data_IF_421630989200
#
_entry.id   IF_421630989200
#
_cell.length_a   1.000
_cell.length_b   1.000
_cell.length_c   1.000
_cell.angle_alpha   90.00
_cell.angle_beta   90.00
_cell.angle_gamma   90.00
#
_symmetry.space_group_name_H-M   'P 1'
#
loop_
_entity.id
_entity.type
_entity.pdbx_description
1 polymer ?
#
# COMPACT_ATOMS: atom_id res chain seq x y z
N UNK A 1 -17.42 12.02 15.50
CA UNK A 1 -15.52 11.77 15.26
C UNK A 1 -15.46 9.88 14.75
N UNK A 2 -15.78 9.96 13.86
CA UNK A 2 -15.90 8.41 13.22
C UNK A 2 -15.18 8.22 11.47
N UNK A 3 -14.82 9.53 11.32
CA UNK A 3 -14.23 9.27 9.88
C UNK A 3 -12.71 9.25 9.23
N UNK A 4 -12.02 9.26 10.41
CA UNK A 4 -10.48 8.66 10.35
C UNK A 4 -10.16 7.39 10.17
N UNK A 5 -11.02 6.31 10.74
CA UNK A 5 -11.00 4.90 10.81
C UNK A 5 -11.13 4.43 9.43
N UNK A 6 -11.74 4.96 8.36
CA UNK A 6 -11.97 4.80 6.96
C UNK A 6 -10.95 4.35 6.06
N UNK A 7 -10.49 5.65 6.07
CA UNK A 7 -8.84 5.78 5.40
C UNK A 7 -7.69 4.58 5.60
N UNK A 8 -7.91 4.05 6.82
CA UNK A 8 -7.14 3.31 7.02
C UNK A 8 -8.02 1.66 7.12
N UNK A 9 -8.76 1.45 7.14
CA UNK A 9 -9.38 0.59 6.11
C UNK A 9 -9.13 0.33 4.61
N UNK A 10 -9.07 1.16 3.96
CA UNK A 10 -9.06 1.24 2.77
C UNK A 10 -7.18 1.27 1.95
N UNK A 11 -6.69 1.66 2.80
CA UNK A 11 -5.04 1.78 2.05
C UNK A 11 -4.43 1.36 3.55
N UNK A 12 -3.58 0.46 2.73
CA UNK A 12 -2.38 -0.32 3.57
C UNK A 12 -1.02 0.97 3.05
N UNK A 13 -0.26 1.00 3.94
CA UNK A 13 1.47 1.61 3.63
C UNK A 13 1.90 -0.05 3.36
N UNK A 14 3.52 0.36 2.47
CA UNK A 14 4.11 -0.35 2.19
C UNK A 14 4.40 -1.84 3.29
N UNK A 15 4.58 -1.26 4.25
CA UNK A 15 4.54 -2.51 5.32
C UNK A 15 3.72 -3.37 5.38
N UNK A 16 2.71 -2.72 5.64
CA UNK A 16 1.00 -4.11 5.69
C UNK A 16 1.09 -4.30 4.35
N UNK A 17 1.28 -3.41 3.71
CA UNK A 17 1.47 -4.63 2.06
C UNK A 17 1.80 -6.01 2.48
N UNK A 18 3.17 -5.36 2.54
CA UNK A 18 4.03 -6.65 2.56
C UNK A 18 3.98 -7.92 2.97
N UNK A 19 3.72 -7.69 4.87
CA UNK A 19 3.45 -8.97 5.50
C UNK A 19 1.66 -9.30 4.90
N UNK A 20 0.81 -8.82 4.74
CA UNK A 20 -0.71 -9.30 3.93
C UNK A 20 -0.01 -9.92 2.47
N UNK A 21 1.26 -9.77 1.62
CA UNK A 21 1.16 -10.86 0.75
C UNK A 21 2.59 -12.06 1.04
N UNK A 22 3.09 -11.51 2.31
CA UNK A 22 4.15 -12.21 3.05
C UNK A 22 5.73 -12.12 2.17
N UNK A 23 5.55 -10.73 1.56
CA UNK A 23 6.75 -10.95 0.72
C UNK A 23 7.82 -9.79 1.84
N UNK A 24 8.95 -9.22 1.50
CA UNK A 24 10.19 -8.75 2.09
C UNK A 24 9.33 -7.02 1.43
N UNK A 25 9.59 -6.15 2.96
CA UNK A 25 9.36 -4.19 2.26
C UNK A 25 10.20 -4.17 1.44
N UNK A 26 11.41 -4.58 0.48
CA UNK A 26 11.92 -4.67 -0.32
C UNK A 26 11.65 -5.10 -1.77
N UNK A 27 11.40 -6.05 -1.39
CA UNK A 27 10.32 -6.53 -2.86
C UNK A 27 9.04 -5.89 -3.19
N UNK A 28 8.23 -5.75 -2.43
CA UNK A 28 6.87 -4.70 -2.27
C UNK A 28 7.12 -3.30 -2.85
N UNK A 29 8.51 -2.69 -2.20
CA UNK A 29 9.02 -1.40 -2.59
C UNK A 29 9.25 -1.52 -4.38
N UNK A 30 10.31 -2.60 -4.65
CA UNK A 30 10.72 -2.89 -5.87
C UNK A 30 9.43 -3.00 -6.86
N UNK A 31 8.27 -3.84 -6.42
CA UNK A 31 6.95 -3.76 -6.92
C UNK A 31 6.11 -2.30 -7.62
N UNK A 32 6.39 -1.67 -6.45
CA UNK A 32 6.07 -0.16 -6.42
C UNK A 32 6.67 0.57 -7.52
N UNK A 33 7.88 0.25 -7.59
CA UNK A 33 8.91 1.15 -8.49
C UNK A 33 9.18 0.60 -10.58
N UNK A 34 8.75 -0.70 -9.77
CA UNK A 34 8.53 -1.29 -11.54
C UNK A 34 6.88 -0.61 -11.81
N UNK A 35 6.11 -0.06 -11.53
CA UNK A 35 5.02 0.47 -11.80
C UNK A 35 4.20 -0.88 -11.85
N UNK A 36 4.56 -1.89 -11.51
CA UNK A 36 3.52 -3.09 -11.56
C UNK A 36 2.52 -3.27 -10.81
N UNK A 37 2.08 -1.89 -9.73
CA UNK A 37 0.96 -2.02 -8.72
C UNK A 37 0.53 -0.38 -8.53
N UNK A 38 -0.92 -0.17 -8.68
CA UNK A 38 -1.43 0.73 -8.46
C UNK A 38 -1.07 1.36 -6.73
N UNK A 39 -0.96 2.70 -6.90
CA UNK A 39 -0.23 3.41 -5.79
C UNK A 39 -1.04 4.59 -5.58
N UNK A 40 -1.18 5.46 -4.60
CA UNK A 40 -1.15 6.76 -4.14
C UNK A 40 -0.14 7.60 -3.45
N UNK A 41 0.53 8.16 -3.96
CA UNK A 41 1.83 8.67 -3.39
C UNK A 41 1.08 10.36 -2.84
N UNK A 42 1.17 9.83 -1.86
CA UNK A 42 0.93 11.22 -0.75
C UNK A 42 2.34 12.72 -0.36
N UNK A 43 3.62 11.76 -1.56
CA UNK A 43 4.63 13.12 -1.33
C UNK A 43 5.60 12.11 -1.84
N UNK A 44 6.92 12.48 -1.66
CA UNK A 44 8.51 12.19 -2.00
C UNK A 44 8.39 10.82 -1.22
N UNK A 45 7.97 10.55 -0.31
CA UNK A 45 8.00 9.29 0.81
C UNK A 45 6.91 8.62 1.38
N UNK A 46 5.98 9.25 0.81
CA UNK A 46 4.43 8.49 1.64
C UNK A 46 3.77 7.81 0.46
N UNK A 47 3.92 6.54 0.62
CA UNK A 47 2.64 5.57 -0.34
C UNK A 47 1.91 5.24 0.49
N UNK A 48 0.83 5.32 -0.24
CA UNK A 48 -0.54 4.17 0.28
C UNK A 48 -0.57 3.15 -0.68
N UNK A 49 -1.04 2.15 -0.50
CA UNK A 49 -1.46 0.79 -1.40
C UNK A 49 -3.11 0.67 -1.56
N UNK A 50 -3.85 0.64 -1.88
CA UNK A 50 -5.05 0.94 -1.79
C UNK A 50 -5.31 -1.04 -1.74
N UNK A 51 -6.25 -1.14 -0.80
CA UNK A 51 -6.50 -2.80 -0.21
C UNK A 51 -6.93 -3.77 -2.15
N UNK A 52 -7.54 -2.90 -2.52
CA UNK A 52 -8.30 -3.46 -4.09
C UNK A 52 -6.98 -3.89 -4.83
N UNK A 53 -5.91 -3.33 -4.86
CA UNK A 53 -5.21 -3.80 -5.72
C UNK A 53 -4.25 -5.18 -5.35
N UNK A 54 -4.70 -5.71 -4.12
CA UNK A 54 -4.87 -7.16 -4.11
C UNK A 54 -5.95 -8.17 -4.14
N UNK A 55 -7.02 -7.29 -4.43
CA UNK A 55 -8.09 -8.31 -4.82
C UNK A 55 -8.25 -8.47 -6.45
N UNK A 56 -8.50 -9.75 -6.77
CA UNK A 56 -8.48 -10.03 -8.30
C UNK A 56 -10.05 -10.35 -8.75
#
# INVERSE_FOLDING_TARGET
>A
MQQERKVEAEYLTIAEAADLVNVSYRTMWNLIHQEEMQVCRLGRRLVRIPREAFQR
#
